data_IF_483229317465
#
_entry.id   IF_483229317465
#
_cell.length_a   1.000
_cell.length_b   1.000
_cell.length_c   1.000
_cell.angle_alpha   90.00
_cell.angle_beta   90.00
_cell.angle_gamma   90.00
#
_symmetry.space_group_name_H-M   'P 1'
#
loop_
_entity.id
_entity.type
_entity.pdbx_description
1 polymer ?
#
# COMPACT_ATOMS: atom_id res chain seq x y z
N UNK A 1 -39.96 21.93 93.56
CA UNK A 1 -39.54 21.99 92.20
C UNK A 1 -38.43 21.67 92.14
N UNK A 2 -37.83 21.08 91.53
CA UNK A 2 -36.63 20.18 91.07
C UNK A 2 -36.28 20.35 89.92
N UNK A 3 -35.41 21.03 89.45
CA UNK A 3 -34.75 21.27 87.83
C UNK A 3 -33.80 20.04 87.44
N UNK A 4 -34.57 19.48 86.99
CA UNK A 4 -33.72 18.11 85.94
C UNK A 4 -32.39 18.79 85.06
N UNK A 5 -30.91 18.58 85.18
CA UNK A 5 -30.01 18.38 85.09
C UNK A 5 -29.60 17.61 84.22
N UNK A 6 -29.66 18.32 82.41
CA UNK A 6 -29.45 17.78 81.31
C UNK A 6 -27.82 17.43 80.92
N UNK A 7 -27.51 15.90 80.98
CA UNK A 7 -26.38 15.37 80.96
C UNK A 7 -26.06 15.32 79.57
N UNK A 8 -25.28 15.87 78.87
CA UNK A 8 -24.53 16.14 78.02
C UNK A 8 -23.71 14.69 77.41
N UNK A 9 -23.72 13.40 77.22
CA UNK A 9 -23.76 12.80 76.34
C UNK A 9 -22.64 13.00 75.10
N UNK A 10 -21.09 12.94 75.05
CA UNK A 10 -20.48 12.87 74.05
C UNK A 10 -20.71 11.28 73.38
N UNK A 11 -21.25 11.26 71.73
CA UNK A 11 -21.14 10.26 71.31
C UNK A 11 -19.94 9.93 70.46
N UNK A 12 -18.66 8.75 71.54
CA UNK A 12 -18.11 8.42 70.55
C UNK A 12 -18.34 7.47 69.91
N UNK A 13 -17.22 8.23 68.63
CA UNK A 13 -17.43 7.05 67.67
C UNK A 13 -16.86 5.68 67.86
N UNK A 14 -17.65 4.43 67.30
CA UNK A 14 -17.07 3.40 67.60
C UNK A 14 -14.89 3.64 66.58
N UNK A 15 -14.11 3.30 66.62
CA UNK A 15 -13.07 3.43 66.25
C UNK A 15 -12.77 2.35 65.10
N UNK A 16 -13.79 1.29 64.86
CA UNK A 16 -13.52 -0.03 64.40
C UNK A 16 -14.49 0.18 63.20
N UNK A 17 -15.53 1.31 62.76
CA UNK A 17 -16.02 1.89 61.70
C UNK A 17 -14.56 2.63 60.57
N UNK A 18 -13.76 3.01 61.14
CA UNK A 18 -12.49 3.25 59.84
C UNK A 18 -11.56 2.47 59.73
N UNK A 19 -12.12 1.07 59.30
CA UNK A 19 -11.30 -0.03 58.61
C UNK A 19 -10.90 0.52 56.91
N UNK A 20 -9.97 1.50 56.97
CA UNK A 20 -9.78 2.15 55.81
C UNK A 20 -8.70 1.03 55.19
N UNK A 21 -9.37 0.70 53.92
CA UNK A 21 -8.68 -0.34 52.72
C UNK A 21 -6.80 0.16 52.83
N UNK A 22 -6.29 0.17 53.77
CA UNK A 22 -4.62 0.08 53.31
C UNK A 22 -4.47 -0.98 51.79
N UNK A 23 -5.17 0.11 50.96
CA UNK A 23 -3.81 -0.50 49.58
C UNK A 23 -2.69 -0.74 49.49
N UNK A 24 -2.12 -1.55 49.39
CA UNK A 24 -0.67 -1.79 49.43
C UNK A 24 -0.53 -1.31 48.12
N UNK A 25 -0.54 0.16 48.02
CA UNK A 25 -0.23 0.70 46.97
C UNK A 25 0.88 0.76 46.20
N UNK A 26 1.72 0.38 46.62
CA UNK A 26 3.38 -0.02 45.52
C UNK A 26 3.26 -1.17 44.84
N UNK A 27 2.25 -2.43 44.78
CA UNK A 27 2.29 -3.68 44.19
C UNK A 27 1.13 -3.22 43.06
N UNK A 28 -0.07 -2.76 43.01
CA UNK A 28 -0.89 -2.14 42.47
C UNK A 28 -0.18 -1.08 40.86
N UNK A 29 0.52 -0.26 41.35
CA UNK A 29 1.02 1.21 40.89
C UNK A 29 2.10 0.13 39.85
N UNK A 30 3.13 -0.71 40.53
CA UNK A 30 3.77 -1.39 39.84
C UNK A 30 3.48 -2.47 38.62
N UNK A 31 2.19 -3.17 39.06
CA UNK A 31 1.26 -3.84 38.18
C UNK A 31 1.17 -3.24 36.58
N UNK A 32 0.39 -1.55 37.13
CA UNK A 32 -0.24 -1.08 36.16
C UNK A 32 0.67 -0.52 34.78
N UNK A 33 1.96 0.10 35.88
CA UNK A 33 3.18 0.07 35.07
C UNK A 33 4.02 -1.12 33.70
N UNK A 34 3.90 -2.26 34.70
CA UNK A 34 3.99 -3.34 33.71
C UNK A 34 3.41 -3.82 32.43
N UNK A 35 2.12 -3.79 33.24
CA UNK A 35 1.05 -4.00 32.03
C UNK A 35 0.99 -2.97 30.84
N UNK A 36 1.22 -1.58 31.23
CA UNK A 36 1.79 -0.98 30.05
C UNK A 36 2.30 -0.68 29.06
N UNK A 37 3.39 -1.28 30.47
CA UNK A 37 5.06 -1.34 29.15
C UNK A 37 4.71 -2.59 28.30
N UNK A 38 4.24 -3.64 28.67
CA UNK A 38 4.04 -4.70 27.95
C UNK A 38 2.75 -4.52 26.80
N UNK A 39 1.75 -3.96 26.80
CA UNK A 39 1.18 -3.37 25.91
C UNK A 39 1.65 -2.19 25.03
N UNK A 40 2.50 -1.63 25.38
CA UNK A 40 2.82 -0.40 23.85
C UNK A 40 4.16 -1.43 23.43
N UNK A 41 5.16 -2.04 23.81
CA UNK A 41 5.75 -3.25 23.50
C UNK A 41 4.80 -4.02 21.84
N UNK A 42 3.47 -4.50 22.33
CA UNK A 42 2.82 -5.08 21.59
C UNK A 42 2.29 -4.24 20.31
N UNK A 43 2.24 -3.13 20.92
CA UNK A 43 1.21 -2.04 19.92
C UNK A 43 2.32 -2.08 19.11
N UNK A 44 3.73 -1.64 19.51
CA UNK A 44 4.63 -1.47 18.76
C UNK A 44 4.77 -2.30 17.72
N UNK A 45 5.16 -3.42 18.15
CA UNK A 45 5.18 -4.75 16.89
C UNK A 45 3.77 -5.06 15.70
N UNK A 46 2.65 -4.80 16.66
CA UNK A 46 1.65 -4.65 15.38
C UNK A 46 1.97 -3.95 14.57
N UNK A 47 2.06 -2.14 14.68
CA UNK A 47 2.34 -1.70 13.67
C UNK A 47 3.49 -1.62 12.98
N UNK A 48 4.40 -1.62 13.25
CA UNK A 48 5.60 -1.89 12.19
C UNK A 48 5.16 -3.28 11.74
N UNK A 49 4.35 -4.58 11.96
CA UNK A 49 3.81 -5.61 11.10
C UNK A 49 3.09 -5.07 9.74
N UNK A 50 1.88 -4.14 10.45
CA UNK A 50 0.77 -3.39 9.56
C UNK A 50 1.36 -2.87 8.47
N UNK A 51 2.61 -2.00 9.00
CA UNK A 51 3.59 -0.63 7.90
C UNK A 51 4.10 -1.54 6.78
N UNK A 52 4.38 -2.93 7.23
CA UNK A 52 5.21 -3.74 6.18
C UNK A 52 4.30 -4.57 5.39
N UNK A 53 2.62 -4.66 5.92
CA UNK A 53 1.83 -5.58 5.19
C UNK A 53 1.46 -4.31 3.80
N UNK A 54 1.25 -3.44 4.25
CA UNK A 54 0.18 -1.99 3.41
C UNK A 54 1.63 -2.23 2.28
N UNK A 55 3.26 -1.87 2.48
CA UNK A 55 4.06 -2.26 1.30
C UNK A 55 4.06 -3.30 0.32
N UNK A 56 4.01 -4.37 1.15
CA UNK A 56 3.85 -5.59 0.61
C UNK A 56 2.56 -5.66 -0.77
N UNK A 57 1.25 -5.01 -0.14
CA UNK A 57 0.11 -5.32 -0.71
C UNK A 57 0.18 -3.87 -2.49
N UNK A 58 0.85 -3.04 -1.77
CA UNK A 58 1.31 -2.29 -3.01
C UNK A 58 1.99 -2.62 -4.13
N UNK A 59 3.21 -3.45 -3.72
CA UNK A 59 3.96 -4.39 -4.98
C UNK A 59 3.54 -4.99 -5.55
N UNK A 60 2.48 -6.01 -4.75
CA UNK A 60 1.80 -6.91 -5.30
C UNK A 60 0.77 -6.20 -6.51
N UNK A 61 0.19 -5.43 -6.24
CA UNK A 61 -0.80 -4.56 -7.13
C UNK A 61 0.53 -4.13 -8.28
N UNK A 62 1.10 -3.92 -8.25
CA UNK A 62 2.46 -2.71 -9.17
C UNK A 62 2.46 -4.22 -10.13
N UNK A 63 2.96 -5.42 -8.97
CA UNK A 63 3.22 -6.49 -10.13
C UNK A 63 2.32 -6.84 -10.81
N UNK A 64 0.87 -7.02 -10.75
CA UNK A 64 -0.47 -7.49 -11.41
C UNK A 64 -0.51 -6.28 -12.85
N UNK A 65 -0.09 -5.30 -12.09
CA UNK A 65 -0.62 -4.15 -13.13
C UNK A 65 0.57 -4.14 -14.46
N UNK A 66 1.87 -4.81 -13.80
CA UNK A 66 2.67 -5.30 -14.61
C UNK A 66 3.03 -5.69 -15.94
N UNK A 67 1.84 -6.86 -15.68
CA UNK A 67 1.85 -8.15 -16.65
C UNK A 67 0.65 -7.04 -17.68
N UNK A 68 -0.03 -6.83 -17.30
CA UNK A 68 -0.96 -5.54 -18.35
C UNK A 68 -0.05 -4.80 -19.30
N UNK A 69 0.71 -4.02 -18.74
CA UNK A 69 1.92 -2.92 -18.95
C UNK A 69 2.57 -3.80 -20.24
N UNK A 70 3.15 -5.12 -19.73
CA UNK A 70 3.74 -5.64 -20.81
C UNK A 70 3.35 -6.48 -21.74
N UNK A 71 2.32 -7.06 -21.46
CA UNK A 71 1.28 -7.42 -22.78
C UNK A 71 1.23 -6.07 -23.67
N UNK A 72 0.49 -5.33 -23.14
CA UNK A 72 0.47 -4.13 -23.96
C UNK A 72 2.01 -3.41 -24.78
N UNK A 73 2.98 -3.69 -24.45
CA UNK A 73 4.30 -3.67 -25.28
C UNK A 73 4.31 -4.40 -26.24
N UNK A 74 4.19 -5.79 -25.82
CA UNK A 74 4.16 -6.71 -26.79
C UNK A 74 3.58 -6.61 -27.73
N UNK A 75 2.07 -6.66 -27.84
CA UNK A 75 1.24 -6.09 -28.68
C UNK A 75 1.95 -4.90 -29.91
N UNK A 76 2.32 -4.07 -29.21
CA UNK A 76 3.14 -3.07 -29.63
C UNK A 76 3.78 -3.12 -30.74
N UNK A 77 5.00 -3.85 -30.14
CA UNK A 77 6.05 -4.31 -31.08
C UNK A 77 5.44 -4.94 -31.74
N UNK A 78 5.29 -6.47 -31.91
CA UNK A 78 4.39 -7.39 -33.04
C UNK A 78 3.10 -6.59 -34.08
N UNK A 79 2.57 -5.32 -33.66
CA UNK A 79 2.06 -4.47 -34.89
C UNK A 79 2.58 -3.90 -35.54
N UNK A 80 4.03 -3.15 -35.35
CA UNK A 80 5.31 -2.33 -35.38
C UNK A 80 5.80 -3.29 -36.25
N UNK A 81 6.34 -4.34 -35.96
CA UNK A 81 6.72 -5.33 -37.21
C UNK A 81 5.86 -5.77 -37.90
N UNK A 82 5.05 -6.07 -38.19
CA UNK A 82 3.73 -6.37 -38.77
C UNK A 82 3.65 -5.42 -39.79
N UNK A 83 3.77 -4.39 -39.61
CA UNK A 83 3.98 -2.96 -40.60
C UNK A 83 5.47 -2.86 -41.36
N UNK A 84 6.15 -3.10 -40.54
CA UNK A 84 7.37 -3.26 -40.99
C UNK A 84 7.71 -4.55 -42.18
N UNK A 85 7.18 -5.71 -41.77
CA UNK A 85 7.12 -6.90 -42.91
C UNK A 85 5.94 -6.55 -44.05
N UNK A 86 5.34 -5.92 -43.62
CA UNK A 86 4.12 -5.85 -44.79
C UNK A 86 4.39 -4.34 -45.67
N UNK A 87 5.31 -3.69 -45.45
CA UNK A 87 6.30 -2.77 -46.50
C UNK A 87 7.06 -3.65 -47.02
N UNK A 88 7.87 -4.18 -46.49
CA UNK A 88 8.81 -5.36 -47.16
C UNK A 88 7.58 -5.37 -48.66
N UNK A 89 7.17 -6.04 -48.60
CA UNK A 89 6.22 -6.88 -49.47
C UNK A 89 5.29 -6.05 -50.24
N UNK A 90 4.79 -4.82 -50.24
CA UNK A 90 3.69 -3.70 -50.43
C UNK A 90 4.42 -2.83 -50.26
N UNK A 91 4.70 -2.17 -50.83
CA UNK A 91 5.44 -0.96 -51.36
C UNK A 91 4.90 0.68 -50.81
N UNK A 92 3.41 0.63 -50.24
CA UNK A 92 2.53 1.50 -50.34
C UNK A 92 1.95 1.13 -48.59
N UNK A 93 2.37 0.80 -47.76
CA UNK A 93 1.75 0.59 -46.41
C UNK A 93 3.06 1.84 -45.94
N UNK A 94 2.35 3.46 -46.12
CA UNK A 94 2.84 4.76 -45.62
C UNK A 94 1.99 4.74 -44.74
N UNK A 95 2.97 4.41 -43.15
CA UNK A 95 2.22 5.31 -41.86
C UNK A 95 2.55 4.17 -40.80
N UNK A 96 2.13 4.25 -39.34
CA UNK A 96 3.15 3.90 -38.35
C UNK A 96 4.48 3.49 -38.40
N UNK A 97 4.60 2.43 -38.13
CA UNK A 97 6.40 1.81 -38.08
C UNK A 97 6.75 1.25 -38.99
N UNK A 98 6.07 1.49 -40.49
CA UNK A 98 6.62 1.04 -41.47
C UNK A 98 8.08 1.94 -42.24
N UNK A 99 7.73 3.11 -41.66
CA UNK A 99 9.40 3.63 -42.12
C UNK A 99 9.96 4.05 -40.90
N UNK A 100 11.43 4.13 -40.84
CA UNK A 100 12.60 4.56 -39.70
C UNK A 100 12.21 6.07 -38.79
N UNK A 101 11.63 5.98 -37.34
CA UNK A 101 11.54 6.99 -36.45
C UNK A 101 9.76 7.06 -36.76
N UNK A 102 8.83 6.27 -37.44
CA UNK A 102 7.58 6.18 -37.09
C UNK A 102 7.12 5.47 -35.88
N UNK A 103 5.99 5.94 -35.54
CA UNK A 103 5.41 5.20 -34.32
C UNK A 103 3.87 4.81 -34.76
N UNK A 104 3.46 4.07 -33.33
CA UNK A 104 1.96 3.64 -33.82
C UNK A 104 1.58 3.40 -32.47
N UNK A 105 0.22 3.84 -32.13
CA UNK A 105 0.26 4.00 -30.72
C UNK A 105 -1.53 3.53 -30.70
N UNK A 106 -2.10 3.04 -29.36
CA UNK A 106 -3.34 2.21 -29.53
C UNK A 106 -3.97 1.93 -27.85
N UNK A 107 -4.98 1.82 -27.30
CA UNK A 107 -5.60 1.37 -26.51
C UNK A 107 -5.92 -0.26 -26.97
N UNK A 108 -6.01 -0.52 -25.82
CA UNK A 108 -6.45 -2.27 -25.33
C UNK A 108 -7.23 -2.38 -24.20
N UNK A 109 -8.79 -2.71 -24.81
CA UNK A 109 -10.01 -3.19 -24.10
C UNK A 109 -9.87 -2.95 -22.23
N UNK A 110 -8.47 -3.33 -22.07
CA UNK A 110 -8.54 -3.77 -20.81
C UNK A 110 -8.11 -2.17 -20.02
N UNK A 111 -7.87 -1.19 -20.94
CA UNK A 111 -7.88 0.25 -20.55
C UNK A 111 -6.18 0.48 -20.39
N UNK A 112 -5.32 -0.83 -21.08
CA UNK A 112 -3.82 -0.30 -21.12
C UNK A 112 -3.69 0.43 -22.37
N UNK A 113 -2.49 1.12 -22.28
CA UNK A 113 -2.25 1.93 -23.74
C UNK A 113 -0.73 1.61 -23.95
N UNK A 114 -0.36 1.33 -25.47
CA UNK A 114 0.62 1.09 -26.06
C UNK A 114 1.42 2.34 -27.04
N UNK A 115 2.56 2.49 -26.88
CA UNK A 115 3.36 3.61 -28.10
C UNK A 115 4.38 2.35 -28.38
N UNK A 116 4.60 2.13 -29.73
CA UNK A 116 5.68 1.44 -30.61
C UNK A 116 5.89 2.06 -31.39
N UNK A 117 7.81 2.60 -31.54
CA UNK A 117 8.49 3.29 -32.33
C UNK A 117 9.48 2.47 -32.97
N UNK A 118 9.97 2.61 -34.49
CA UNK A 118 10.59 1.85 -35.36
C UNK A 118 12.25 3.12 -34.98
N UNK A 119 12.91 2.89 -33.78
CA UNK A 119 13.75 3.58 -34.11
C UNK A 119 15.30 3.64 -34.95
N UNK A 120 15.28 2.26 -35.25
CA UNK A 120 16.26 2.14 -36.63
C UNK A 120 15.55 1.01 -37.44
N UNK A 121 16.40 0.64 -38.45
CA UNK A 121 15.77 -0.62 -39.55
C UNK A 121 15.67 -1.85 -39.08
N UNK A 122 16.68 -1.76 -37.68
CA UNK A 122 16.09 -3.10 -37.03
C UNK A 122 16.09 -3.28 -35.66
N UNK A 123 15.55 -1.90 -35.62
CA UNK A 123 15.12 -1.94 -33.44
C UNK A 123 13.61 -1.31 -33.65
N UNK A 124 13.09 -1.71 -32.73
CA UNK A 124 11.63 -1.60 -32.70
C UNK A 124 11.70 -0.97 -30.81
N UNK A 125 11.48 -0.23 -30.21
CA UNK A 125 11.23 0.63 -29.07
C UNK A 125 8.96 0.62 -28.79
N UNK A 126 8.81 -0.54 -27.85
CA UNK A 126 7.22 -0.22 -27.31
C UNK A 126 7.43 -0.19 -26.29
N UNK A 127 6.39 0.61 -25.60
CA UNK A 127 6.00 1.10 -24.52
C UNK A 127 4.68 0.95 -24.24
N UNK A 128 4.13 0.16 -23.00
CA UNK A 128 3.13 -0.06 -22.56
C UNK A 128 2.71 0.14 -21.65
N UNK A 129 1.77 1.02 -21.01
CA UNK A 129 1.17 1.80 -19.43
C UNK A 129 -0.40 1.12 -19.33
N UNK A 130 -0.55 0.87 -18.29
CA UNK A 130 -1.50 0.30 -17.04
C UNK A 130 -1.43 0.78 -16.17
N UNK A 131 -2.25 2.02 -15.39
CA UNK A 131 -2.93 2.29 -14.69
C UNK A 131 -0.94 3.37 -14.25
N UNK A 132 -0.52 3.15 -13.33
CA UNK A 132 0.50 3.60 -12.91
C UNK A 132 2.28 2.75 -13.62
N UNK A 133 1.83 1.44 -13.59
CA UNK A 133 3.37 0.96 -14.25
C UNK A 133 3.55 1.41 -15.74
N UNK A 134 4.79 1.14 -16.20
CA UNK A 134 4.59 1.44 -17.62
C UNK A 134 5.89 0.20 -17.74
N UNK A 135 5.92 -0.40 -18.94
CA UNK A 135 6.92 -1.64 -19.10
C UNK A 135 7.28 -1.18 -20.63
N UNK A 136 9.04 -1.06 -20.86
CA UNK A 136 9.27 -0.86 -22.27
C UNK A 136 10.12 -2.22 -22.65
N UNK A 137 9.31 -2.89 -23.80
CA UNK A 137 10.10 -3.55 -24.61
C UNK A 137 10.69 -3.28 -25.93
N UNK A 138 12.18 -4.01 -26.04
CA UNK A 138 12.87 -3.43 -27.39
C UNK A 138 13.09 -4.79 -28.03
N UNK A 139 12.77 -4.68 -29.01
CA UNK A 139 13.51 -5.85 -30.39
C UNK A 139 14.14 -5.41 -31.41
N UNK A 140 14.98 -6.35 -31.32
CA UNK A 140 16.61 -6.06 -32.35
C UNK A 140 16.74 -6.80 -33.31
N UNK A 141 16.50 -7.21 -34.69
CA UNK A 141 16.50 -8.47 -35.29
C UNK A 141 17.13 -8.18 -36.87
#
# INVERSE_FOLDING_TARGET
>A
MKRLKTKNLPRKIPKEFIRGYKLKTEYGATAILTATFVLTIILLIALTAASVMIFEIKMAREIANSTSAFFAADAGTEKCLCQVRKNAVFSDCTGGCASVGGSTSFGLDNGASVTAKRTASKKIESTGSFSQTIRKVELNW
#
